data_IF_073071139362
#
_entry.id   IF_073071139362
#
_cell.length_a   1.000
_cell.length_b   1.000
_cell.length_c   1.000
_cell.angle_alpha   90.00
_cell.angle_beta   90.00
_cell.angle_gamma   90.00
#
_symmetry.space_group_name_H-M   'P 1'
#
loop_
_entity.id
_entity.type
_entity.pdbx_description
1 polymer ?
#
# COMPACT_ATOMS: atom_id res chain seq x y z
N UNK A 1 -42.55 -26.89 -3.06
CA UNK A 1 -42.11 -25.35 -3.01
C UNK A 1 -41.23 -25.14 -2.06
N UNK A 2 -39.62 -24.75 -2.68
CA UNK A 2 -38.39 -25.10 -1.72
C UNK A 2 -37.98 -24.24 -0.94
N UNK A 3 -37.42 -24.90 -0.24
CA UNK A 3 -36.77 -24.91 1.44
C UNK A 3 -36.00 -23.46 1.48
N UNK A 4 -36.44 -22.79 2.30
CA UNK A 4 -35.54 -21.90 3.15
C UNK A 4 -34.42 -22.39 3.89
N UNK A 5 -32.86 -22.26 3.36
CA UNK A 5 -31.62 -21.91 3.71
C UNK A 5 -31.46 -21.23 5.12
N UNK A 6 -31.55 -21.82 6.21
CA UNK A 6 -30.92 -20.84 6.61
C UNK A 6 -29.36 -20.79 6.61
N UNK A 7 -29.00 -19.24 6.62
CA UNK A 7 -27.63 -19.10 6.79
C UNK A 7 -26.91 -19.14 8.54
N UNK A 8 -25.87 -20.35 8.48
CA UNK A 8 -25.76 -21.04 9.73
C UNK A 8 -24.76 -19.42 9.91
N UNK A 9 -24.18 -18.79 10.64
CA UNK A 9 -23.37 -17.58 11.05
C UNK A 9 -22.67 -18.45 12.36
N UNK A 10 -21.99 -19.05 11.31
CA UNK A 10 -20.94 -20.02 12.21
C UNK A 10 -20.16 -18.88 13.47
N UNK A 11 -20.21 -20.19 14.78
CA UNK A 11 -19.22 -19.11 16.17
C UNK A 11 -17.88 -19.20 15.85
N UNK A 12 -17.49 -17.96 16.81
CA UNK A 12 -15.64 -17.42 16.82
C UNK A 12 -15.50 -18.81 17.50
N UNK A 13 -14.46 -18.84 16.82
CA UNK A 13 -13.30 -19.60 17.27
C UNK A 13 -12.33 -18.70 18.46
N UNK A 14 -12.13 -18.84 19.44
CA UNK A 14 -11.47 -18.07 20.67
C UNK A 14 -10.28 -18.19 20.38
N UNK A 15 -9.31 -18.83 19.95
CA UNK A 15 -7.67 -18.70 19.84
C UNK A 15 -7.28 -17.48 19.33
N UNK A 16 -7.20 -16.63 19.70
CA UNK A 16 -6.25 -15.13 19.41
C UNK A 16 -4.86 -15.51 19.33
N UNK A 17 -4.85 -15.65 18.46
CA UNK A 17 -2.75 -16.24 17.56
C UNK A 17 -2.67 -14.46 18.09
N UNK A 18 -0.74 -14.57 18.33
CA UNK A 18 -0.07 -13.30 18.61
C UNK A 18 -0.41 -12.42 17.02
N UNK A 19 -0.73 -11.26 17.10
CA UNK A 19 -1.71 -10.25 16.09
C UNK A 19 -0.07 -9.81 15.65
N UNK A 20 0.35 -10.06 14.12
CA UNK A 20 1.50 -9.59 13.72
C UNK A 20 1.52 -7.85 13.40
N UNK A 21 2.56 -7.16 13.59
CA UNK A 21 2.94 -5.77 13.81
C UNK A 21 2.07 -5.11 12.55
N UNK A 22 1.00 -4.48 12.87
CA UNK A 22 0.53 -3.39 12.12
C UNK A 22 1.04 -3.04 10.59
N UNK A 23 0.91 -2.86 9.20
CA UNK A 23 1.02 -2.69 7.95
C UNK A 23 1.46 -1.06 8.51
N UNK A 24 2.49 -0.69 8.53
CA UNK A 24 2.71 1.08 8.17
C UNK A 24 2.59 1.56 6.56
N UNK A 25 1.74 2.46 6.31
CA UNK A 25 1.09 2.26 4.90
C UNK A 25 1.51 4.04 4.73
N UNK A 26 2.05 4.33 3.59
CA UNK A 26 2.63 5.72 3.78
C UNK A 26 2.05 6.41 2.04
N UNK A 27 0.82 6.35 2.33
CA UNK A 27 -0.21 6.93 0.86
C UNK A 27 0.19 8.30 0.46
N UNK A 28 0.81 8.58 -0.99
CA UNK A 28 0.80 9.98 -1.51
C UNK A 28 -0.10 9.55 -2.29
N UNK A 29 -1.18 10.94 -2.09
CA UNK A 29 -2.21 11.81 -2.70
C UNK A 29 -3.38 11.85 -2.11
N UNK A 30 -3.91 12.37 -2.24
CA UNK A 30 -5.33 13.02 -1.54
C UNK A 30 -6.37 12.90 -2.89
N UNK A 31 -5.97 12.78 -3.62
CA UNK A 31 -7.05 12.81 -4.99
C UNK A 31 -8.23 11.10 -4.60
N UNK A 32 -9.04 11.20 -5.67
CA UNK A 32 -10.53 10.10 -5.48
C UNK A 32 -10.34 8.76 -5.49
N UNK A 33 -9.01 8.84 -5.76
CA UNK A 33 -8.41 6.90 -5.81
C UNK A 33 -7.99 6.70 -4.22
N UNK A 34 -7.26 7.86 -3.45
CA UNK A 34 -6.36 7.95 -2.07
C UNK A 34 -7.69 7.99 -1.31
N UNK A 35 -8.95 8.82 -1.38
CA UNK A 35 -10.07 8.50 -0.41
C UNK A 35 -10.37 7.34 -0.57
N UNK A 36 -10.80 7.00 -1.69
CA UNK A 36 -11.72 5.74 -1.53
C UNK A 36 -10.75 4.63 -0.90
N UNK A 37 -9.37 4.36 -1.12
CA UNK A 37 -8.44 3.52 -0.62
C UNK A 37 -8.56 3.97 0.54
N UNK A 38 -8.58 4.81 1.59
CA UNK A 38 -8.45 5.13 3.16
C UNK A 38 -9.51 4.78 3.99
N UNK A 39 -10.64 4.59 2.97
CA UNK A 39 -12.02 4.56 3.20
C UNK A 39 -11.90 2.67 3.93
N UNK A 40 -11.13 2.00 3.13
CA UNK A 40 -11.13 0.87 2.97
C UNK A 40 -9.95 0.35 4.29
N UNK A 41 -8.98 1.31 4.13
CA UNK A 41 -7.65 0.51 4.99
C UNK A 41 -7.95 1.30 6.55
N UNK A 42 -9.00 2.22 6.76
CA UNK A 42 -9.49 2.27 8.04
C UNK A 42 -10.14 1.50 8.53
N UNK A 43 -10.24 0.10 8.12
CA UNK A 43 -11.40 -1.05 8.87
C UNK A 43 -10.13 -1.98 8.78
N UNK A 44 -8.93 -2.30 8.29
CA UNK A 44 -7.78 -3.35 8.54
C UNK A 44 -6.91 -2.65 9.90
N UNK A 45 -5.93 -3.27 10.42
CA UNK A 45 -4.69 -3.43 11.17
C UNK A 45 -3.67 -3.27 10.58
N UNK A 46 -3.84 -1.62 10.41
CA UNK A 46 -2.54 -0.72 10.10
C UNK A 46 -2.87 0.75 10.30
N UNK A 47 -1.40 1.37 10.18
CA UNK A 47 -1.55 2.54 10.29
C UNK A 47 -1.41 3.53 8.64
N UNK A 48 -2.03 4.37 8.45
CA UNK A 48 -1.84 5.24 6.99
C UNK A 48 -1.10 6.57 7.66
N UNK A 49 -0.34 7.03 7.13
CA UNK A 49 0.07 8.26 6.90
C UNK A 49 -0.33 8.96 5.29
N UNK A 50 -1.10 9.74 5.07
CA UNK A 50 -1.62 10.05 4.31
C UNK A 50 -1.20 11.50 3.71
N UNK A 51 -0.72 11.58 2.77
CA UNK A 51 0.27 12.87 2.40
C UNK A 51 -0.41 13.29 1.08
N UNK A 52 -0.09 14.64 1.02
CA UNK A 52 -0.64 15.65 -0.29
C UNK A 52 0.58 16.92 0.09
N UNK A 53 0.09 17.72 -0.94
CA UNK A 53 0.77 18.94 -0.64
C UNK A 53 -0.50 20.45 -0.42
N UNK A 54 -1.88 19.72 -1.04
CA UNK A 54 -3.07 20.39 -0.79
C UNK A 54 -4.24 19.94 0.68
N UNK A 55 -3.78 20.69 1.40
CA UNK A 55 -4.61 20.37 2.85
C UNK A 55 -6.34 20.42 2.82
N UNK A 56 -6.45 21.13 1.27
CA UNK A 56 -7.87 21.07 1.44
C UNK A 56 -8.84 20.09 0.29
N UNK A 57 -7.77 18.80 0.16
CA UNK A 57 -8.67 17.87 0.14
C UNK A 57 -9.23 16.70 1.30
N UNK A 58 -8.38 16.93 2.09
CA UNK A 58 -8.64 16.03 3.00
C UNK A 58 -9.85 16.36 3.70
N UNK A 59 -10.52 15.14 4.16
CA UNK A 59 -11.61 15.72 4.69
C UNK A 59 -11.60 15.97 6.46
N UNK A 60 -12.52 16.61 7.21
CA UNK A 60 -12.41 17.10 8.21
C UNK A 60 -12.26 15.73 9.40
N UNK A 61 -12.78 14.51 8.87
CA UNK A 61 -13.05 13.30 9.22
C UNK A 61 -12.26 12.36 8.51
N UNK A 62 -11.19 11.69 9.88
CA UNK A 62 -10.35 10.48 9.22
C UNK A 62 -10.39 9.22 9.90
N UNK A 63 -10.33 8.34 9.69
CA UNK A 63 -10.49 7.05 10.43
C UNK A 63 -9.26 7.12 11.82
N UNK A 64 -9.68 6.36 12.99
CA UNK A 64 -9.01 6.46 13.80
C UNK A 64 -7.03 6.18 13.47
N UNK A 65 -7.03 5.37 12.76
CA UNK A 65 -5.40 4.38 12.41
C UNK A 65 -4.80 5.52 10.97
N UNK A 66 -5.78 6.87 10.66
CA UNK A 66 -5.13 7.91 9.35
C UNK A 66 -4.59 8.67 10.36
N UNK A 67 -3.59 9.31 9.71
CA UNK A 67 -2.71 10.60 10.10
C UNK A 67 -2.30 11.37 8.73
N UNK A 68 -3.36 12.17 9.32
CA UNK A 68 -2.71 13.29 7.77
C UNK A 68 -1.70 14.08 7.48
N UNK A 69 -1.05 14.88 6.44
CA UNK A 69 0.27 14.98 6.47
C UNK A 69 0.07 15.89 5.51
N UNK A 70 -0.53 17.25 5.87
CA UNK A 70 -0.36 18.26 4.51
C UNK A 70 1.00 19.29 4.19
N UNK A 71 1.27 18.91 3.26
CA UNK A 71 2.97 19.14 3.25
C UNK A 71 3.42 19.91 1.85
N UNK A 72 4.46 20.84 1.90
CA UNK A 72 5.02 21.13 0.59
C UNK A 72 5.99 20.38 0.04
N UNK A 73 6.51 19.34 1.29
CA UNK A 73 7.92 18.14 0.89
C UNK A 73 7.18 16.64 1.08
N UNK A 74 6.37 16.91 0.15
CA UNK A 74 5.71 15.04 0.10
C UNK A 74 6.94 14.09 0.15
N UNK A 75 8.05 14.61 -0.18
CA UNK A 75 9.05 13.27 -0.62
C UNK A 75 9.73 13.35 0.59
N UNK A 76 9.99 14.57 1.51
CA UNK A 76 10.88 14.14 2.47
C UNK A 76 10.67 13.09 3.54
N UNK A 77 8.94 12.81 3.46
CA UNK A 77 8.19 11.90 4.32
C UNK A 77 8.81 10.34 3.89
N UNK A 78 9.10 10.36 3.05
CA UNK A 78 9.29 8.83 2.31
C UNK A 78 11.42 8.70 3.30
N UNK A 79 12.00 9.52 4.23
CA UNK A 79 13.24 9.64 4.62
C UNK A 79 12.84 8.82 6.37
N UNK A 80 11.83 9.47 6.52
CA UNK A 80 11.34 9.02 8.29
C UNK A 80 10.35 8.40 8.05
N UNK A 81 10.35 7.75 6.97
CA UNK A 81 9.09 6.33 7.29
C UNK A 81 10.02 5.37 7.98
N UNK A 82 9.05 4.54 8.87
CA UNK A 82 10.02 3.16 9.43
C UNK A 82 10.16 2.17 8.46
N UNK A 83 11.34 1.40 8.63
CA UNK A 83 11.71 -0.16 7.78
C UNK A 83 10.20 -0.82 8.05
N UNK A 84 10.54 -1.60 7.04
CA UNK A 84 9.03 -2.23 6.81
C UNK A 84 7.77 -1.69 6.04
N UNK A 85 7.92 -0.21 5.69
CA UNK A 85 6.91 0.83 5.32
C UNK A 85 6.25 -0.16 4.09
N UNK A 86 5.23 0.25 3.65
CA UNK A 86 4.31 0.22 2.39
C UNK A 86 4.09 1.44 1.72
N UNK A 87 4.97 1.66 0.75
CA UNK A 87 4.76 2.78 0.03
C UNK A 87 3.95 2.94 -1.29
N UNK A 88 2.58 3.87 -1.27
CA UNK A 88 1.75 3.71 -2.25
C UNK A 88 1.75 4.95 -2.78
N UNK A 89 2.18 5.34 -4.20
CA UNK A 89 2.20 6.15 -5.01
C UNK A 89 0.69 6.65 -5.90
N UNK A 90 -0.20 7.48 -5.47
CA UNK A 90 -1.04 7.93 -6.19
C UNK A 90 -1.65 9.25 -6.33
N UNK A 91 -0.27 9.99 -6.71
CA UNK A 91 -0.36 11.63 -6.83
C UNK A 91 -0.78 11.76 -8.59
N UNK A 92 -1.29 12.96 -8.82
CA UNK A 92 -1.67 13.37 -10.46
C UNK A 92 -0.21 14.23 -10.74
N UNK A 93 0.55 13.88 -10.21
CA UNK A 93 1.73 14.87 -10.79
C UNK A 93 2.79 14.19 -11.01
N UNK A 94 2.86 13.96 -12.26
CA UNK A 94 4.21 13.27 -12.56
C UNK A 94 5.19 13.35 -12.37
N UNK A 95 5.82 14.58 -12.41
CA UNK A 95 7.43 15.46 -11.75
C UNK A 95 7.40 14.42 -9.88
N UNK A 96 6.53 14.49 -8.95
CA UNK A 96 6.65 14.08 -8.37
C UNK A 96 6.09 13.24 -7.69
N UNK A 97 5.77 12.00 -8.37
CA UNK A 97 5.93 10.78 -8.77
C UNK A 97 7.27 10.05 -8.91
N UNK A 98 7.72 10.76 -9.82
CA UNK A 98 9.15 10.22 -10.26
C UNK A 98 10.34 10.71 -8.64
N UNK A 99 9.71 11.93 -8.68
CA UNK A 99 10.55 11.93 -7.31
C UNK A 99 11.01 11.39 -6.40
N UNK A 100 9.33 10.90 -5.93
CA UNK A 100 8.78 9.80 -4.70
C UNK A 100 9.40 8.32 -5.53
N UNK A 101 9.14 7.78 -6.70
CA UNK A 101 9.72 6.59 -6.97
C UNK A 101 11.69 6.85 -6.87
N UNK A 102 12.04 7.53 -7.00
CA UNK A 102 13.64 7.99 -7.10
C UNK A 102 14.22 7.52 -5.30
N UNK A 103 13.21 8.63 -4.68
CA UNK A 103 13.89 8.69 -3.26
C UNK A 103 13.32 7.35 -2.58
N UNK A 104 12.35 6.59 -2.91
CA UNK A 104 11.99 4.99 -2.17
C UNK A 104 12.93 4.22 -2.75
N UNK A 105 12.82 4.17 -4.14
CA UNK A 105 14.57 3.19 -4.67
C UNK A 105 15.51 3.68 -4.15
N UNK A 106 16.01 4.59 -3.17
CA UNK A 106 17.17 4.57 -2.79
C UNK A 106 16.62 3.88 -1.61
N UNK A 107 16.10 3.12 -1.01
CA UNK A 107 15.53 2.70 0.38
C UNK A 107 15.89 0.98 0.18
N UNK A 108 16.24 0.44 1.07
CA UNK A 108 16.52 -1.62 1.09
C UNK A 108 15.89 -1.98 1.86
N UNK A 109 14.69 -1.17 2.57
CA UNK A 109 14.13 -1.53 3.93
C UNK A 109 12.66 -1.72 3.99
N UNK A 110 11.81 -1.05 3.04
CA UNK A 110 10.97 -1.34 2.80
C UNK A 110 10.09 -2.49 2.50
N UNK A 111 8.59 -2.95 2.81
CA UNK A 111 7.83 -4.13 2.57
C UNK A 111 7.48 -4.15 1.07
N UNK A 112 7.11 -2.60 0.60
CA UNK A 112 6.32 -3.04 -0.42
C UNK A 112 6.41 -1.34 -1.07
N UNK A 113 6.65 -1.36 -3.03
CA UNK A 113 6.26 -0.35 -3.41
C UNK A 113 5.39 -0.48 -4.81
N UNK A 114 4.06 -0.06 -4.40
CA UNK A 114 3.27 0.15 -5.43
C UNK A 114 3.13 1.73 -6.32
N UNK A 115 2.69 1.71 -7.64
CA UNK A 115 2.53 2.88 -8.01
C UNK A 115 1.25 3.08 -8.70
N UNK A 116 0.39 3.95 -8.73
CA UNK A 116 -0.72 4.32 -10.13
C UNK A 116 0.01 4.65 -11.22
N UNK A 117 -0.58 4.09 -12.54
CA UNK A 117 -0.13 5.07 -13.39
C UNK A 117 -0.25 3.28 -14.82
N UNK A 118 0.36 3.60 -15.93
CA UNK A 118 0.05 2.79 -17.06
C UNK A 118 1.61 1.97 -17.36
N UNK A 119 1.38 1.16 -18.01
CA UNK A 119 2.73 -0.26 -18.37
C UNK A 119 3.57 1.01 -19.09
N UNK A 120 3.37 2.19 -20.10
CA UNK A 120 4.06 3.11 -20.49
C UNK A 120 4.51 3.75 -19.37
N UNK A 121 3.94 4.65 -18.41
CA UNK A 121 4.91 5.05 -16.91
C UNK A 121 5.82 4.40 -16.54
N UNK A 122 5.49 3.10 -16.43
CA UNK A 122 6.07 2.54 -15.57
C UNK A 122 7.45 2.11 -16.55
N UNK A 123 7.74 1.97 -17.98
CA UNK A 123 8.94 1.72 -18.59
C UNK A 123 9.75 3.11 -18.98
N UNK A 124 9.07 4.66 -18.79
CA UNK A 124 9.41 5.46 -18.62
C UNK A 124 10.36 6.00 -17.36
N UNK A 125 9.70 5.69 -16.38
CA UNK A 125 10.57 5.74 -15.23
C UNK A 125 11.26 5.00 -14.92
N UNK A 126 11.14 3.60 -15.08
CA UNK A 126 12.01 2.39 -15.65
C UNK A 126 13.91 3.21 -16.12
N UNK A 127 13.67 3.45 -17.19
CA UNK A 127 14.88 4.52 -17.70
C UNK A 127 15.28 5.59 -16.73
N UNK A 128 14.67 5.82 -16.35
CA UNK A 128 15.27 7.61 -15.59
C UNK A 128 15.72 7.12 -14.10
N UNK A 129 15.27 5.72 -13.67
CA UNK A 129 15.57 5.17 -12.13
C UNK A 129 16.83 4.51 -12.94
N UNK A 130 17.50 3.68 -13.77
CA UNK A 130 18.43 3.13 -14.16
C UNK A 130 19.50 4.76 -14.18
N UNK A 131 19.19 5.36 -15.39
CA UNK A 131 19.94 6.79 -15.04
C UNK A 131 20.56 7.55 -13.95
N UNK A 132 19.55 7.31 -12.82
CA UNK A 132 19.64 7.80 -11.46
C UNK A 132 20.90 6.50 -10.71
N UNK A 133 21.10 6.04 -11.23
CA UNK A 133 21.70 4.82 -10.37
C UNK A 133 21.10 3.18 -9.59
N UNK A 134 20.25 3.44 -9.85
CA UNK A 134 19.19 2.20 -9.80
C UNK A 134 19.65 0.72 -10.15
N UNK A 135 20.09 -0.16 -9.45
CA UNK A 135 20.29 -1.53 -10.09
C UNK A 135 18.90 -2.11 -11.10
N UNK A 136 19.48 -2.86 -12.40
CA UNK A 136 18.14 -3.36 -13.35
C UNK A 136 17.49 -3.84 -12.15
N UNK A 137 18.03 -5.43 -11.60
CA UNK A 137 17.41 -6.14 -11.04
C UNK A 137 16.80 -5.72 -9.63
N UNK A 138 16.65 -4.22 -9.61
CA UNK A 138 15.56 -3.56 -7.96
C UNK A 138 14.67 -3.29 -9.29
N UNK A 139 14.22 -2.81 -10.37
CA UNK A 139 13.27 -2.51 -11.03
C UNK A 139 12.01 -3.10 -10.68
N UNK A 140 12.39 -4.57 -10.53
CA UNK A 140 10.74 -5.33 -9.95
C UNK A 140 10.67 -5.44 -8.95
N UNK A 141 11.35 -4.64 -8.25
CA UNK A 141 10.71 -3.93 -6.48
C UNK A 141 9.41 -3.14 -6.58
N UNK A 142 9.30 -1.87 -7.69
CA UNK A 142 9.00 -1.26 -8.20
C UNK A 142 7.72 -1.85 -8.93
N UNK A 143 6.05 -2.07 -8.37
CA UNK A 143 4.96 -2.28 -8.73
C UNK A 143 4.38 -1.05 -9.66
N UNK A 144 4.25 -1.49 -11.02
CA UNK A 144 2.91 -0.27 -11.59
C UNK A 144 2.63 -0.79 -12.97
N UNK A 145 1.36 -1.01 -12.78
CA UNK A 145 0.22 -0.76 -12.32
C UNK A 145 0.06 -1.28 -10.96
N UNK A 146 0.17 -0.18 -9.66
CA UNK A 146 -1.02 -1.05 -8.80
C UNK A 146 -1.86 -1.88 -8.59
N UNK A 147 -2.08 -2.55 -8.25
CA UNK A 147 -3.67 -3.42 -8.06
C UNK A 147 -3.20 -4.54 -7.99
N UNK A 148 -3.87 -5.75 -7.89
CA UNK A 148 -4.09 -6.39 -8.29
C UNK A 148 -4.69 -7.42 -10.15
N UNK A 149 -3.83 -8.32 -10.39
CA UNK A 149 -4.67 -8.42 -12.03
C UNK A 149 -6.37 -8.87 -12.32
N UNK A 150 -6.56 -8.32 -13.43
CA UNK A 150 -7.95 -9.05 -13.89
C UNK A 150 -9.19 -7.87 -13.39
N UNK A 151 -8.88 -6.73 -12.72
CA UNK A 151 -10.09 -5.53 -12.20
C UNK A 151 -9.44 -4.60 -13.66
N UNK A 152 -10.17 -4.44 -14.73
CA UNK A 152 -10.40 -3.19 -15.54
C UNK A 152 -11.04 -1.65 -14.98
N UNK A 153 -11.71 -1.72 -14.32
CA UNK A 153 -12.71 -1.34 -13.72
C UNK A 153 -11.91 0.07 -13.04
N UNK A 154 -11.58 1.55 -13.71
CA UNK A 154 -11.25 2.75 -13.53
C UNK A 154 -11.55 3.51 -12.88
N UNK A 155 -13.27 3.17 -12.10
CA UNK A 155 -13.69 3.92 -10.84
C UNK A 155 -13.17 4.00 -10.05
N UNK A 156 -12.42 4.87 -9.06
CA UNK A 156 -11.65 5.50 -7.96
C UNK A 156 -12.06 3.79 -7.21
N UNK A 157 -13.22 3.60 -6.67
CA UNK A 157 -13.28 2.92 -5.65
C UNK A 157 -13.01 0.69 -5.93
N UNK A 158 -13.26 0.80 -7.52
CA UNK A 158 -12.30 -0.13 -8.10
C UNK A 158 -11.04 -0.47 -7.78
N UNK A 159 -10.49 0.73 -7.76
CA UNK A 159 -8.66 0.43 -7.72
C UNK A 159 -8.45 0.29 -6.45
N UNK A 160 -9.18 1.40 -5.66
CA UNK A 160 -9.06 1.18 -4.35
C UNK A 160 -9.29 -0.46 -3.27
N UNK A 161 -10.10 -0.84 -4.49
CA UNK A 161 -10.42 -2.40 -4.01
C UNK A 161 -9.59 -3.27 -4.53
N UNK A 162 -8.73 -3.02 -5.64
CA UNK A 162 -7.54 -3.83 -6.26
C UNK A 162 -6.46 -3.87 -5.52
N UNK A 163 -5.85 -2.11 -4.77
CA UNK A 163 -4.46 -1.90 -4.49
C UNK A 163 -5.05 -2.95 -3.00
N UNK A 164 -6.29 -2.49 -2.23
CA UNK A 164 -5.88 -3.41 -0.73
C UNK A 164 -6.12 -4.40 -1.15
N UNK A 165 -6.71 -5.18 -1.94
CA UNK A 165 -6.88 -6.65 -2.09
C UNK A 165 -4.77 -7.38 -2.40
N UNK A 166 -3.89 -6.60 -3.21
CA UNK A 166 -3.05 -6.37 -3.31
C UNK A 166 -1.78 -6.42 -1.81
N UNK A 167 -2.58 -5.36 -1.56
CA UNK A 167 -1.64 -5.08 0.17
C UNK A 167 -1.88 -6.44 1.00
N UNK A 168 -3.24 -6.60 1.37
CA UNK A 168 -3.69 -8.25 1.54
C UNK A 168 -2.80 -9.67 1.37
N UNK A 169 -2.76 -9.53 0.00
CA UNK A 169 -2.01 -10.95 -0.50
C UNK A 169 -0.47 -10.60 0.05
N UNK A 170 0.54 -9.37 -0.01
CA UNK A 170 1.62 -9.37 0.63
C UNK A 170 1.79 -9.86 2.08
N UNK A 171 0.80 -9.25 2.97
CA UNK A 171 0.39 -9.27 3.97
C UNK A 171 0.29 -10.57 4.59
N UNK A 172 -0.10 -11.36 3.95
CA UNK A 172 -0.49 -12.92 4.29
C UNK A 172 0.62 -13.72 3.97
N UNK A 173 1.18 -13.35 2.97
CA UNK A 173 2.82 -13.81 2.75
C UNK A 173 4.10 -13.40 3.32
N UNK A 174 3.57 -12.51 4.40
CA UNK A 174 4.86 -12.35 5.64
C UNK A 174 4.14 -12.70 6.54
N UNK A 175 3.34 -13.03 7.11
CA UNK A 175 2.62 -13.42 7.99
C UNK A 175 3.26 -15.05 7.79
N UNK A 176 2.80 -15.71 7.00
CA UNK A 176 3.12 -17.00 6.72
C UNK A 176 4.59 -17.01 6.75
N UNK A 177 5.53 -16.35 5.94
CA UNK A 177 6.95 -16.16 5.99
C UNK A 177 7.45 -16.15 7.35
N UNK A 178 7.29 -15.07 8.15
CA UNK A 178 7.54 -14.88 9.83
C UNK A 178 7.35 -16.50 10.20
N UNK A 179 5.81 -16.46 10.41
CA UNK A 179 5.69 -18.44 11.29
C UNK A 179 6.69 -19.63 10.82
N UNK A 180 6.77 -19.68 9.52
CA UNK A 180 7.72 -20.50 8.93
C UNK A 180 9.38 -20.57 10.10
N UNK A 181 9.40 -18.98 9.76
CA UNK A 181 10.76 -18.94 10.57
C UNK A 181 10.64 -19.22 11.84
N UNK A 182 9.93 -18.82 12.73
CA UNK A 182 9.88 -18.76 13.99
C UNK A 182 9.95 -20.07 14.43
N UNK A 183 9.20 -21.46 13.52
CA UNK A 183 8.93 -22.60 14.13
C UNK A 183 10.52 -23.66 13.58
N UNK A 184 11.03 -22.66 13.18
CA UNK A 184 12.72 -23.31 12.56
C UNK A 184 13.62 -22.84 13.39
N UNK A 185 13.23 -21.52 14.10
CA UNK A 185 14.28 -21.07 15.38
C UNK A 185 13.97 -21.78 16.73
N UNK A 186 12.69 -22.61 17.09
CA UNK A 186 12.07 -22.49 18.23
C UNK A 186 12.41 -24.38 17.81
N UNK A 187 12.75 -25.18 16.88
CA UNK A 187 13.06 -26.41 16.94
C UNK A 187 14.95 -27.02 16.73
N UNK A 188 15.35 -25.78 17.13
CA UNK A 188 17.05 -25.75 16.98
C UNK A 188 17.18 -25.69 18.72
#
# INVERSE_FOLDING_TARGET
MNASSSVQIGRRSTVEAPRPAPMHIVLFGAGHVGHALVKLLGSLPCVVQWVDERDELFPDETPANVQVEATDTPDAIVDTAPPGAYFLVMTHNHALDFSLAARIMRRRDFTYFGMIGSKTKRVKFERRLIDRGVDLDRLVEMTCPIGVAGIVDKAPPAIAVAVCAELLQIRSRQVAAQAAMQKLCASV
#
